data_IF_531807686292
#
_entry.id   IF_531807686292
#
_cell.length_a   1.000
_cell.length_b   1.000
_cell.length_c   1.000
_cell.angle_alpha   90.00
_cell.angle_beta   90.00
_cell.angle_gamma   90.00
#
_symmetry.space_group_name_H-M   'P 1'
#
loop_
_entity.id
_entity.type
_entity.pdbx_description
1 polymer ?
#
# COMPACT_ATOMS: atom_id res chain seq x y z
N UNK A 1 16.24 -1.99 0.12
CA UNK A 1 15.06 -1.24 -0.97
C UNK A 1 13.49 -1.83 0.06
N UNK A 2 12.76 -0.58 -0.02
CA UNK A 2 11.74 -0.57 0.98
C UNK A 2 10.34 -0.48 -0.01
N UNK A 3 9.93 -1.99 -0.13
CA UNK A 3 8.72 -2.13 -0.59
C UNK A 3 7.24 -1.64 0.12
N UNK A 4 6.28 -0.92 -0.05
CA UNK A 4 5.35 -0.50 0.58
C UNK A 4 4.04 -0.95 0.04
N UNK A 5 3.39 -1.98 0.68
CA UNK A 5 2.46 -2.38 -0.19
C UNK A 5 0.78 -2.00 0.59
N UNK A 6 0.16 -1.28 -0.19
CA UNK A 6 -0.90 -0.62 0.89
C UNK A 6 -2.49 -1.07 -0.31
N UNK A 7 -3.44 -1.87 0.86
CA UNK A 7 -5.03 -2.04 0.23
C UNK A 7 -5.36 -0.76 -0.05
N UNK A 8 -6.61 -0.38 -0.54
CA UNK A 8 -7.05 0.62 -1.47
C UNK A 8 -8.00 1.09 0.02
N UNK A 9 -8.46 2.31 0.44
CA UNK A 9 -9.12 2.43 1.14
C UNK A 9 -10.31 2.01 1.19
N UNK A 10 -11.52 2.11 2.19
CA UNK A 10 -12.86 1.43 2.12
C UNK A 10 -14.24 2.37 0.63
N UNK A 11 -13.84 0.78 -0.33
CA UNK A 11 -14.82 1.94 -1.28
C UNK A 11 -16.26 2.12 -0.91
N UNK A 12 -16.83 3.44 -1.71
CA UNK A 12 -18.54 2.76 -1.32
C UNK A 12 -19.16 1.92 -2.54
N UNK A 13 -20.40 1.78 -2.06
CA UNK A 13 -21.23 1.06 -2.17
C UNK A 13 -21.58 1.61 -3.72
N UNK A 14 -21.86 0.05 -4.98
CA UNK A 14 -21.69 0.37 -5.93
C UNK A 14 -22.92 1.12 -6.81
N UNK A 15 -24.26 1.03 -5.47
CA UNK A 15 -25.18 1.27 -5.82
C UNK A 15 -25.22 3.39 -5.46
N UNK A 16 -23.90 3.33 -4.95
CA UNK A 16 -24.14 4.55 -4.54
C UNK A 16 -22.79 5.59 -5.26
N UNK A 17 -21.81 4.74 -5.73
CA UNK A 17 -21.06 5.47 -6.68
C UNK A 17 -20.70 3.95 -7.69
N UNK A 18 -20.68 3.99 -8.89
CA UNK A 18 -20.79 3.19 -9.70
C UNK A 18 -18.74 2.99 -10.17
N UNK A 19 -18.59 4.10 -10.38
CA UNK A 19 -16.88 4.16 -10.16
C UNK A 19 -15.99 3.55 -9.68
N UNK A 20 -17.17 3.57 -7.91
CA UNK A 20 -16.77 2.52 -6.63
C UNK A 20 -15.01 2.87 -6.31
N UNK A 21 -15.21 4.48 -5.81
CA UNK A 21 -14.33 5.49 -5.39
C UNK A 21 -14.46 5.01 -4.21
N UNK A 22 -13.30 6.13 -3.08
CA UNK A 22 -13.70 5.73 -1.54
C UNK A 22 -14.76 6.27 -0.72
N UNK A 23 -14.88 5.61 -0.10
CA UNK A 23 -16.17 6.19 0.70
C UNK A 23 -15.94 7.79 1.86
N UNK A 24 -16.62 7.86 2.60
CA UNK A 24 -16.44 9.01 3.23
C UNK A 24 -15.24 8.73 4.37
N UNK A 25 -15.38 7.23 5.14
CA UNK A 25 -14.82 6.82 5.85
C UNK A 25 -13.33 5.80 5.50
N UNK A 26 -13.21 5.80 4.47
CA UNK A 26 -12.24 5.14 3.60
C UNK A 26 -11.13 6.30 3.33
N UNK A 27 -11.99 7.84 3.09
CA UNK A 27 -10.84 8.74 2.72
C UNK A 27 -9.99 9.29 4.23
N UNK A 28 -11.28 9.12 5.20
CA UNK A 28 -10.51 9.75 6.36
C UNK A 28 -9.69 9.04 7.02
N UNK A 29 -9.79 7.13 6.88
CA UNK A 29 -8.64 6.57 7.48
C UNK A 29 -7.60 6.26 6.74
N UNK A 30 -7.09 6.46 5.21
CA UNK A 30 -6.08 7.10 4.73
C UNK A 30 -5.53 8.21 4.46
N UNK A 31 -6.04 8.98 4.95
CA UNK A 31 -5.73 10.59 5.86
C UNK A 31 -5.05 10.47 7.25
N UNK A 32 -5.57 9.49 8.06
CA UNK A 32 -4.45 9.33 9.23
C UNK A 32 -3.55 8.29 8.46
N UNK A 33 -3.53 7.22 7.43
CA UNK A 33 -2.32 6.38 7.63
C UNK A 33 -1.14 7.40 6.83
N UNK A 34 -1.17 9.13 5.68
CA UNK A 34 -0.74 9.41 5.66
C UNK A 34 -0.08 10.65 6.75
N UNK A 35 -0.67 10.67 7.08
CA UNK A 35 -0.33 11.63 8.32
C UNK A 35 0.70 11.03 9.39
N UNK A 36 0.57 9.78 9.58
CA UNK A 36 1.61 8.35 10.14
C UNK A 36 2.69 8.21 9.60
N UNK A 37 3.04 8.27 8.09
CA UNK A 37 3.53 8.14 6.89
C UNK A 37 4.42 9.91 7.09
N UNK A 38 3.63 10.62 7.06
CA UNK A 38 4.81 11.93 6.99
C UNK A 38 5.44 12.13 8.29
N UNK A 39 5.38 11.84 9.37
CA UNK A 39 5.65 11.71 11.02
C UNK A 39 7.14 10.93 10.90
N UNK A 40 6.79 9.77 10.23
CA UNK A 40 8.08 8.76 9.64
C UNK A 40 8.95 9.39 8.55
N UNK A 41 8.38 10.31 7.97
CA UNK A 41 9.65 10.78 6.63
C UNK A 41 9.75 9.68 5.35
N UNK A 42 8.60 9.48 5.40
CA UNK A 42 9.27 8.11 4.88
C UNK A 42 8.85 8.61 3.09
N UNK A 43 10.51 8.06 1.93
CA UNK A 43 10.49 8.25 1.24
C UNK A 43 10.37 7.08 0.04
N UNK A 44 9.50 7.88 -0.80
CA UNK A 44 9.47 6.51 -2.32
C UNK A 44 10.19 7.28 -3.42
N UNK A 45 10.23 6.29 -4.58
CA UNK A 45 10.39 6.68 -6.22
C UNK A 45 9.32 7.02 -6.55
N UNK A 46 8.45 6.56 -6.35
CA UNK A 46 7.07 6.05 -6.95
C UNK A 46 6.07 5.47 -6.35
N UNK A 47 4.59 5.61 -6.84
CA UNK A 47 3.86 5.22 -6.01
C UNK A 47 3.10 4.36 -7.35
N UNK A 48 3.06 3.27 -6.85
CA UNK A 48 2.21 2.88 -8.03
C UNK A 48 0.98 2.58 -7.85
N UNK A 49 -0.38 2.57 -8.56
CA UNK A 49 -1.27 1.83 -8.60
C UNK A 49 -1.77 1.32 -9.51
N UNK A 50 -3.29 0.67 -9.21
CA UNK A 50 -3.91 0.19 -10.25
C UNK A 50 -5.17 0.78 -10.98
N UNK A 51 -5.38 0.48 -11.84
CA UNK A 51 -6.70 0.84 -13.11
C UNK A 51 -7.90 1.83 -12.14
N UNK A 52 -8.09 1.09 -10.51
CA UNK A 52 -9.27 1.28 -10.08
C UNK A 52 -9.47 2.39 -9.41
N UNK A 53 -10.42 3.45 -9.42
CA UNK A 53 -10.70 4.53 -9.10
C UNK A 53 -10.33 4.60 -7.49
N UNK A 54 -10.58 3.76 -6.38
CA UNK A 54 -10.76 3.62 -5.13
C UNK A 54 -8.84 3.47 -4.64
N UNK A 55 -8.41 2.77 -6.21
CA UNK A 55 -6.51 2.93 -5.74
C UNK A 55 -5.97 4.14 -6.25
N UNK A 56 -6.41 4.81 -7.02
CA UNK A 56 -5.61 5.78 -7.52
C UNK A 56 -6.08 7.27 -6.48
N UNK A 57 -7.50 7.30 -5.99
CA UNK A 57 -7.51 8.19 -4.71
C UNK A 57 -7.13 7.74 -3.33
N UNK A 58 -6.93 6.84 -3.04
CA UNK A 58 -5.74 6.15 -2.35
C UNK A 58 -4.59 6.74 -2.35
N UNK A 59 -3.90 6.57 -3.48
CA UNK A 59 -2.43 6.57 -3.81
C UNK A 59 -2.32 8.33 -4.15
N UNK A 60 -3.67 9.17 -4.21
CA UNK A 60 -3.58 10.47 -4.33
C UNK A 60 -3.35 10.96 -2.92
N UNK A 61 -3.98 10.61 -2.17
CA UNK A 61 -3.89 10.71 -0.75
C UNK A 61 -2.84 10.77 0.27
N UNK A 62 -2.40 9.49 0.01
CA UNK A 62 -1.33 9.01 0.42
C UNK A 62 0.07 9.82 -0.05
N UNK A 63 0.19 10.08 -1.24
CA UNK A 63 1.34 11.36 -1.64
C UNK A 63 1.34 12.22 -1.28
N UNK A 64 0.53 12.92 0.24
CA UNK A 64 0.28 13.89 0.65
C UNK A 64 1.38 13.70 1.81
N UNK A 65 1.37 12.62 2.20
CA UNK A 65 2.23 12.20 3.62
C UNK A 65 3.30 11.47 3.16
N UNK A 66 3.51 11.54 2.04
CA UNK A 66 5.19 10.67 1.42
C UNK A 66 5.90 11.40 0.63
N UNK A 67 7.08 11.81 0.20
CA UNK A 67 7.97 12.00 -0.48
C UNK A 67 8.11 11.19 -1.51
N UNK A 68 7.28 11.39 -2.29
CA UNK A 68 8.02 10.44 -4.25
C UNK A 68 7.88 11.33 -5.14
N UNK A 69 9.23 10.86 -4.96
CA UNK A 69 9.90 11.63 -6.59
C UNK A 69 9.36 11.98 -7.88
N UNK A 70 8.95 10.77 -8.04
CA UNK A 70 8.67 10.67 -9.61
C UNK A 70 7.22 10.70 -9.53
N UNK A 71 6.98 11.34 -8.58
CA UNK A 71 5.20 11.36 -8.30
C UNK A 71 4.22 9.77 -8.29
N UNK A 72 3.32 10.06 -8.72
CA UNK A 72 1.91 8.68 -8.90
C UNK A 72 1.86 8.13 -9.99
N UNK A 73 2.58 6.80 -10.71
CA UNK A 73 2.08 6.08 -11.56
C UNK A 73 1.07 5.21 -12.00
N UNK A 74 -0.16 5.48 -12.72
CA UNK A 74 -0.65 4.12 -12.75
C UNK A 74 -0.19 3.14 -13.54
N UNK A 75 -0.18 1.69 -13.23
CA UNK A 75 0.47 0.48 -13.53
C UNK A 75 -0.20 -0.54 -14.02
N UNK A 76 -0.12 -0.80 -15.33
CA UNK A 76 -0.97 -2.19 -15.56
C UNK A 76 -0.27 -3.67 -14.49
N UNK A 77 -1.34 -4.56 -14.84
CA UNK A 77 -0.65 -5.31 -14.28
C UNK A 77 -0.87 -5.43 -12.41
N UNK A 78 -1.77 -4.91 -11.75
CA UNK A 78 -1.94 -4.43 -10.46
C UNK A 78 -3.44 -4.25 -10.29
N UNK A 79 -4.15 -5.20 -11.03
CA UNK A 79 -5.88 -5.51 -10.53
C UNK A 79 -6.06 -6.85 -9.94
N UNK A 80 -6.99 -7.30 -9.06
CA UNK A 80 -7.12 -7.88 -7.81
C UNK A 80 -7.15 -9.46 -8.39
N UNK A 81 -7.06 -9.72 -9.89
CA UNK A 81 -7.31 -11.04 -10.54
C UNK A 81 -5.71 -10.79 -11.31
N UNK A 82 -5.02 -9.88 -11.35
CA UNK A 82 -3.76 -10.05 -11.86
C UNK A 82 -2.61 -11.14 -11.96
N UNK A 83 -1.65 -11.56 -12.59
CA UNK A 83 -0.66 -12.30 -12.54
C UNK A 83 0.04 -11.68 -11.47
N UNK A 84 0.84 -12.12 -10.70
CA UNK A 84 1.84 -11.14 -9.75
C UNK A 84 3.54 -11.48 -10.21
N UNK A 85 4.15 -12.88 -11.09
CA UNK A 85 5.00 -12.95 -11.65
C UNK A 85 5.27 -11.82 -12.65
N UNK A 86 5.01 -11.02 -13.32
CA UNK A 86 5.81 -9.83 -14.06
C UNK A 86 5.77 -8.56 -13.45
N UNK A 87 4.78 -8.34 -11.99
CA UNK A 87 5.05 -7.50 -11.22
C UNK A 87 6.55 -7.34 -9.94
N UNK A 88 6.43 -8.86 -9.66
CA UNK A 88 7.88 -9.57 -9.12
C UNK A 88 9.20 -8.74 -9.87
N UNK A 89 9.10 -9.43 -11.30
CA UNK A 89 10.39 -8.67 -11.81
C UNK A 89 10.57 -7.53 -11.96
N UNK A 90 9.57 -6.30 -12.89
CA UNK A 90 9.59 -5.05 -12.62
C UNK A 90 9.97 -4.68 -10.62
N UNK A 91 9.71 -4.53 -9.99
CA UNK A 91 9.75 -4.46 -8.27
C UNK A 91 11.46 -4.70 -8.32
N UNK A 92 11.84 -5.97 -8.39
CA UNK A 92 13.43 -6.17 -8.61
C UNK A 92 14.19 -5.55 -9.40
N UNK A 93 13.82 -5.14 -10.91
CA UNK A 93 14.19 -4.35 -11.62
C UNK A 93 14.19 -2.63 -11.50
N UNK A 94 13.49 -2.19 -10.48
CA UNK A 94 13.35 -0.98 -10.38
C UNK A 94 14.41 -0.60 -9.04
N UNK A 95 14.63 -1.33 -8.20
CA UNK A 95 15.96 -1.28 -7.05
C UNK A 95 15.89 -0.18 -6.16
N UNK A 96 14.79 0.75 -6.42
CA UNK A 96 14.66 1.83 -5.49
C UNK A 96 13.47 1.70 -4.53
N UNK A 97 13.36 2.20 -3.68
CA UNK A 97 11.91 2.19 -2.62
C UNK A 97 10.78 2.38 -3.30
N UNK A 98 9.27 1.89 -3.07
CA UNK A 98 8.75 1.59 -4.16
C UNK A 98 7.27 1.63 -3.17
N UNK A 99 5.92 2.17 -3.57
CA UNK A 99 5.37 2.09 -2.92
C UNK A 99 3.80 1.44 -3.88
N UNK A 100 2.92 0.24 -3.62
CA UNK A 100 2.51 0.09 -4.25
C UNK A 100 0.67 -0.32 -4.07
N UNK A 101 0.05 0.31 -4.33
CA UNK A 101 -1.45 0.42 -4.24
C UNK A 101 -2.43 -0.40 -5.05
N UNK A 102 -3.09 -1.08 -4.29
CA UNK A 102 -3.51 -2.55 -5.20
C UNK A 102 -4.93 -3.13 -4.17
N UNK A 103 -4.97 -4.50 -4.37
CA UNK A 103 -6.43 -4.74 -4.24
C UNK A 103 -5.66 -6.42 -3.42
N UNK A 104 -7.10 -7.11 -2.72
CA UNK A 104 -6.73 -8.92 -2.35
C UNK A 104 -7.23 -9.26 -3.59
N UNK A 105 -7.22 -10.68 -4.02
CA UNK A 105 -6.08 -11.54 -3.67
C UNK A 105 -4.74 -10.94 -4.34
N UNK A 106 -4.41 -9.82 -4.99
CA UNK A 106 -3.11 -9.62 -5.68
C UNK A 106 -1.85 -9.42 -3.91
N UNK A 107 -2.54 -8.39 -3.23
CA UNK A 107 -1.35 -7.84 -2.40
C UNK A 107 -0.83 -9.25 -1.04
N UNK A 108 -1.28 -10.14 -0.95
CA UNK A 108 -1.52 -11.30 0.30
C UNK A 108 -0.34 -12.20 -1.06
N UNK A 109 -1.00 -12.56 -2.30
CA UNK A 109 -0.16 -13.32 -2.65
C UNK A 109 1.32 -12.77 -3.18
N UNK A 110 1.32 -11.63 -3.63
CA UNK A 110 2.68 -10.55 -3.92
C UNK A 110 3.34 -11.10 -2.50
N UNK A 111 2.93 -10.62 -1.38
CA UNK A 111 3.63 -10.06 -0.48
C UNK A 111 4.03 -12.03 -0.06
N UNK A 112 2.86 -13.04 0.15
CA UNK A 112 3.71 -14.10 0.26
C UNK A 112 4.64 -14.62 -0.19
N UNK A 113 4.63 -14.53 -1.76
CA UNK A 113 5.56 -14.96 -2.47
C UNK A 113 7.27 -14.31 -2.33
N UNK A 114 6.93 -12.74 -2.09
CA UNK A 114 8.07 -12.55 -1.97
C UNK A 114 8.75 -12.34 -0.59
N UNK A 115 7.99 -12.92 0.49
CA UNK A 115 8.37 -13.58 1.66
C UNK A 115 8.63 -14.68 1.99
N UNK A 116 8.17 -15.64 1.52
CA UNK A 116 8.38 -17.13 1.67
C UNK A 116 7.96 -18.04 0.28
N UNK A 117 8.67 -17.24 -0.52
CA UNK A 117 8.85 -18.16 -1.80
C UNK A 117 7.88 -18.82 -2.94
N UNK A 118 6.08 -18.61 -2.38
CA UNK A 118 5.15 -18.92 -2.51
C UNK A 118 4.30 -18.31 -2.42
N UNK A 119 3.25 -18.01 -3.27
CA UNK A 119 1.70 -16.93 -3.57
C UNK A 119 0.83 -17.57 -2.29
N UNK A 120 1.09 -18.61 -1.89
CA UNK A 120 -0.19 -18.79 -1.52
C UNK A 120 0.20 -19.69 0.24
N UNK A 121 2.06 -19.70 0.41
CA UNK A 121 2.18 -20.24 1.59
C UNK A 121 1.95 -19.08 2.72
N UNK A 122 1.84 -17.89 2.99
CA UNK A 122 1.47 -16.66 3.94
C UNK A 122 0.34 -16.61 3.52
N UNK A 123 -0.60 -16.38 4.97
CA UNK A 123 -2.09 -15.45 4.90
C UNK A 123 -1.63 -14.20 5.77
N UNK A 124 -2.01 -13.18 5.15
CA UNK A 124 -2.35 -12.32 5.05
C UNK A 124 -3.08 -11.10 4.78
N UNK A 125 -4.03 -10.46 6.25
CA UNK A 125 -5.24 -9.91 5.44
C UNK A 125 -4.89 -8.96 5.61
N UNK A 126 -4.99 -8.07 4.32
CA UNK A 126 -4.66 -6.83 4.64
C UNK A 126 -6.54 -5.67 4.46
N UNK A 127 -7.04 -6.02 5.56
CA UNK A 127 -8.17 -5.11 5.46
C UNK A 127 -8.00 -3.54 4.56
N UNK A 128 -9.47 -2.71 4.15
CA UNK A 128 -9.06 -1.74 3.51
C UNK A 128 -8.37 -1.10 4.32
N UNK A 129 -7.14 0.08 3.87
CA UNK A 129 -6.50 0.99 4.26
C UNK A 129 -5.23 0.08 4.57
N UNK A 130 -4.70 -1.29 4.81
CA UNK A 130 -3.80 -1.79 5.56
C UNK A 130 -2.79 -1.37 4.62
N UNK A 131 -1.69 -1.35 5.28
CA UNK A 131 0.05 -1.18 4.99
C UNK A 131 0.55 -2.24 5.41
N UNK A 132 2.10 -3.15 4.45
CA UNK A 132 3.03 -3.60 4.71
C UNK A 132 4.61 -3.10 4.67
N UNK A 133 5.31 -2.76 4.81
CA UNK A 133 6.56 -2.34 4.52
C UNK A 133 7.28 -3.85 4.90
N UNK A 134 7.86 -3.69 3.20
CA UNK A 134 9.10 -5.31 3.31
C UNK A 134 10.20 -4.32 2.70
N UNK A 135 11.59 -5.32 3.26
CA UNK A 135 12.67 -4.74 3.07
C UNK A 135 13.31 -5.63 2.09
N UNK A 136 14.01 -5.17 0.85
CA UNK A 136 14.61 -5.88 0.47
C UNK A 136 16.46 -6.06 0.79
N UNK A 137 16.99 -6.96 1.38
CA UNK A 137 18.46 -6.80 1.84
C UNK A 137 18.99 -8.08 1.61
N UNK A 138 20.59 -8.29 1.26
CA UNK A 138 20.93 -9.53 1.23
C UNK A 138 20.23 -10.42 0.39
N UNK A 139 20.08 -10.06 -0.67
CA UNK A 139 19.38 -11.39 -1.58
C UNK A 139 17.75 -11.96 -0.48
N UNK A 140 17.14 -11.02 0.14
CA UNK A 140 16.08 -11.51 1.16
C UNK A 140 14.99 -10.46 1.39
N UNK A 141 13.84 -10.79 1.34
CA UNK A 141 12.74 -9.61 1.78
C UNK A 141 12.46 -10.24 2.94
N UNK A 142 12.52 -9.30 3.84
CA UNK A 142 11.72 -9.12 5.07
C UNK A 142 10.34 -8.55 5.39
N UNK A 143 9.54 -8.40 6.52
CA UNK A 143 8.51 -7.79 6.94
C UNK A 143 8.75 -7.05 7.59
N UNK A 144 9.05 -5.70 7.95
CA UNK A 144 9.50 -4.88 8.97
C UNK A 144 8.15 -4.38 9.99
N UNK A 145 7.32 -4.19 9.23
CA UNK A 145 6.16 -3.60 9.61
C UNK A 145 4.94 -3.80 9.06
N UNK A 146 3.85 -3.83 9.59
CA UNK A 146 2.26 -3.81 9.32
C UNK A 146 1.33 -2.67 10.19
N UNK A 147 0.72 -2.40 9.19
CA UNK A 147 -0.16 -1.20 9.63
C UNK A 147 -1.57 -1.72 9.15
N UNK A 148 -2.58 -1.28 10.25
CA UNK A 148 -4.27 -2.09 9.67
C UNK A 148 -4.89 -0.35 10.37
N UNK A 149 -5.85 -0.33 9.63
CA UNK A 149 -6.48 0.97 9.79
C UNK A 149 -7.18 1.12 11.65
N UNK A 150 -7.65 0.41 11.54
CA UNK A 150 -8.24 -0.56 12.97
C UNK A 150 -7.58 -0.44 13.88
N UNK A 151 -6.01 -0.38 14.18
CA UNK A 151 -5.28 -0.12 15.24
C UNK A 151 -5.18 1.44 15.64
N UNK A 152 -5.22 2.50 14.22
CA UNK A 152 -4.86 3.74 14.59
C UNK A 152 -6.64 4.48 15.00
N UNK A 153 -6.65 5.17 15.49
CA UNK A 153 -7.67 6.51 15.85
C UNK A 153 -6.70 7.89 16.01
N UNK A 154 -8.10 8.69 15.42
CA UNK A 154 -7.31 9.92 15.76
C UNK A 154 -6.58 10.87 16.60
N UNK A 155 -6.67 10.26 17.84
CA UNK A 155 -6.20 10.89 19.22
C UNK A 155 -4.75 9.99 19.06
N UNK A 156 -4.58 9.05 18.25
CA UNK A 156 -3.38 8.66 18.70
C UNK A 156 -2.31 9.56 17.83
N UNK A 157 -2.54 10.28 17.31
CA UNK A 157 -1.56 11.27 16.02
C UNK A 157 -1.04 12.24 16.85
N UNK A 158 -1.66 12.49 18.73
CA UNK A 158 -1.13 13.34 19.34
C UNK A 158 -0.06 12.50 20.00
N UNK A 159 -0.03 11.25 20.19
CA UNK A 159 0.98 10.58 21.11
C UNK A 159 2.21 10.07 20.14
N UNK A 160 2.35 10.38 18.60
CA UNK A 160 3.56 9.85 18.15
C UNK A 160 4.50 10.77 18.14
N UNK A 161 5.05 10.42 19.67
CA UNK A 161 6.14 10.66 19.53
C UNK A 161 7.19 9.67 19.51
N UNK A 162 8.16 10.08 18.03
CA UNK A 162 8.92 9.55 17.66
C UNK A 162 10.10 8.72 18.54
N UNK A 163 9.89 7.98 18.86
CA UNK A 163 11.28 6.96 19.51
C UNK A 163 12.17 6.79 18.17
N UNK A 164 13.43 7.43 18.29
CA UNK A 164 14.37 7.24 17.16
C UNK A 164 15.28 7.13 18.15
#
# INVERSE_FOLDING_TARGET
MKLYLVRHGQPNDETIDPSKGLSPTGQQEIEILAAILKSRDVIVKEIWHSDKNRASQTAGILATGVKSENGIVEKRGLAPTDRIEPVVGKILAFREDLMIVSHLPFLANLASLLLAGDEHRLAMNFDTGAMACLNYARGRWTLEWFASPGLFKKGDLQDIRSYH
#
